data_IF_923022920975
#
_entry.id   IF_923022920975
#
_cell.length_a   1.000
_cell.length_b   1.000
_cell.length_c   1.000
_cell.angle_alpha   90.00
_cell.angle_beta   90.00
_cell.angle_gamma   90.00
#
_symmetry.space_group_name_H-M   'P 1'
#
loop_
_entity.id
_entity.type
_entity.pdbx_description
1 polymer ?
#
# COMPACT_ATOMS: atom_id res chain seq x y z
N UNK A 1 24.14 -8.77 17.95
CA UNK A 1 22.97 -7.72 18.52
C UNK A 1 22.48 -7.91 16.77
N UNK A 2 21.19 -7.95 16.70
CA UNK A 2 20.12 -8.37 15.87
C UNK A 2 18.94 -7.64 16.07
N UNK A 3 18.42 -6.41 14.70
CA UNK A 3 17.17 -6.37 15.01
C UNK A 3 16.97 -4.69 16.06
N UNK A 4 17.86 -3.93 16.11
CA UNK A 4 18.10 -2.42 16.86
C UNK A 4 17.04 -1.73 15.76
N UNK A 5 15.52 -1.27 15.62
CA UNK A 5 14.87 -0.67 14.47
C UNK A 5 15.04 0.54 15.36
N UNK A 6 16.12 1.43 14.35
CA UNK A 6 16.62 2.83 14.99
C UNK A 6 15.45 3.75 14.29
N UNK A 7 14.85 4.81 14.77
CA UNK A 7 13.89 5.59 14.00
C UNK A 7 15.28 5.82 12.59
N UNK A 8 15.05 6.30 11.61
CA UNK A 8 15.45 6.85 10.66
C UNK A 8 16.19 8.37 10.98
N UNK A 9 16.68 9.53 10.44
CA UNK A 9 16.55 10.66 10.96
C UNK A 9 15.42 11.53 10.37
N UNK A 10 15.09 12.38 11.12
CA UNK A 10 13.89 13.17 11.08
C UNK A 10 13.32 13.73 9.44
N UNK A 11 14.44 14.03 8.46
CA UNK A 11 14.58 14.12 7.35
C UNK A 11 14.30 13.11 6.76
N UNK A 12 14.83 11.69 6.76
CA UNK A 12 14.41 10.78 5.69
C UNK A 12 12.92 10.14 6.70
N UNK A 13 12.56 10.39 7.63
CA UNK A 13 10.98 10.42 7.89
C UNK A 13 9.89 11.29 7.12
N UNK A 14 10.52 12.87 7.08
CA UNK A 14 9.66 13.61 6.51
C UNK A 14 9.41 13.68 5.00
N UNK A 15 10.88 12.62 4.56
CA UNK A 15 10.71 12.81 2.88
C UNK A 15 9.96 11.30 2.43
N UNK A 16 9.81 10.73 3.34
CA UNK A 16 9.26 8.91 3.16
C UNK A 16 7.76 9.68 3.45
N UNK A 17 7.14 10.35 4.32
CA UNK A 17 5.84 10.92 4.13
C UNK A 17 5.24 11.99 3.21
N UNK A 18 6.24 12.26 2.63
CA UNK A 18 5.87 12.87 1.81
C UNK A 18 5.85 12.38 0.10
N UNK A 19 6.80 11.58 0.13
CA UNK A 19 7.09 10.32 -0.96
C UNK A 19 5.52 9.83 -0.92
N UNK A 20 4.93 9.57 0.07
CA UNK A 20 4.01 8.32 0.57
C UNK A 20 2.82 9.74 -0.03
N UNK A 21 2.63 11.00 0.75
CA UNK A 21 1.58 11.43 0.67
C UNK A 21 1.27 12.03 -0.82
N UNK A 22 2.26 11.94 -1.85
CA UNK A 22 2.27 12.37 -2.92
C UNK A 22 1.65 11.35 -3.65
N UNK A 23 1.80 9.98 -3.29
CA UNK A 23 1.84 9.16 -4.09
C UNK A 23 0.07 8.21 -4.23
N UNK A 24 -0.09 9.02 -3.37
CA UNK A 24 -2.09 9.39 -3.30
C UNK A 24 -2.67 9.95 -4.06
N UNK A 25 -1.70 10.87 -4.82
CA UNK A 25 -2.16 11.94 -5.63
C UNK A 25 -1.61 11.65 -7.19
N UNK A 26 -1.43 10.79 -7.10
CA UNK A 26 -0.82 9.98 -8.61
C UNK A 26 -2.16 9.63 -9.52
N UNK A 27 -1.72 9.49 -11.16
CA UNK A 27 -3.03 9.26 -11.56
C UNK A 27 -3.43 7.39 -11.34
N UNK A 28 -4.58 7.05 -11.52
CA UNK A 28 -4.63 5.75 -11.67
C UNK A 28 -4.95 4.86 -9.85
N UNK A 29 -4.26 6.05 -8.76
CA UNK A 29 -4.75 5.51 -7.40
C UNK A 29 -6.15 5.27 -6.95
N UNK A 30 -6.61 6.53 -7.02
CA UNK A 30 -8.30 6.09 -6.70
C UNK A 30 -9.00 4.98 -7.54
N UNK A 31 -8.81 4.55 -9.09
CA UNK A 31 -8.88 3.74 -9.53
C UNK A 31 -8.22 2.36 -8.61
N UNK A 32 -7.12 1.77 -8.68
CA UNK A 32 -6.47 0.93 -7.86
C UNK A 32 -7.00 0.36 -6.30
N UNK A 33 -7.63 1.89 -6.14
CA UNK A 33 -7.70 1.47 -4.53
C UNK A 33 -9.07 0.76 -4.53
N UNK A 34 -10.09 1.84 -5.28
CA UNK A 34 -11.68 1.26 -5.75
C UNK A 34 -11.47 -0.15 -6.12
N UNK A 35 -10.81 -0.86 -6.92
CA UNK A 35 -10.52 -2.37 -6.87
C UNK A 35 -9.72 -3.13 -6.79
N UNK A 36 -9.03 -3.18 -5.08
CA UNK A 36 -8.38 -3.15 -4.31
C UNK A 36 -9.92 -3.39 -2.80
N UNK A 37 -10.89 -2.55 -3.04
CA UNK A 37 -11.52 -2.80 -2.02
C UNK A 37 -12.97 -3.67 -2.66
N UNK A 38 -13.08 -3.76 -4.32
CA UNK A 38 -13.95 -4.84 -4.26
C UNK A 38 -13.12 -6.50 -3.88
N UNK A 39 -12.30 -6.25 -4.47
CA UNK A 39 -11.28 -7.48 -3.80
C UNK A 39 -11.69 -8.37 -2.47
N UNK A 40 -11.15 -7.01 -1.73
CA UNK A 40 -11.16 -7.31 -0.47
C UNK A 40 -12.69 -7.78 0.36
N UNK A 41 -14.10 -7.30 0.19
CA UNK A 41 -15.05 -7.20 0.22
C UNK A 41 -15.45 -9.07 -0.43
N UNK A 42 -14.88 -9.48 -1.20
CA UNK A 42 -15.23 -10.71 -2.06
C UNK A 42 -14.65 -11.47 -1.16
N UNK A 43 -12.79 -11.29 -0.82
CA UNK A 43 -11.99 -12.33 -0.39
C UNK A 43 -11.83 -12.76 1.43
N UNK A 44 -12.66 -11.58 1.78
CA UNK A 44 -13.18 -11.76 3.29
C UNK A 44 -12.10 -11.95 4.22
N UNK A 45 -11.96 -12.34 4.94
CA UNK A 45 -10.22 -12.56 5.69
C UNK A 45 -8.93 -13.57 4.96
N UNK A 46 -9.37 -14.16 3.86
CA UNK A 46 -8.48 -14.52 3.37
C UNK A 46 -7.57 -13.16 2.63
N UNK A 47 -7.79 -12.23 2.08
CA UNK A 47 -7.01 -11.10 1.89
C UNK A 47 -5.60 -10.50 2.66
N UNK A 48 -5.81 -10.55 4.25
CA UNK A 48 -4.59 -10.74 4.99
C UNK A 48 -3.52 -12.03 4.32
N UNK A 49 -3.80 -13.08 4.30
CA UNK A 49 -2.90 -14.03 4.04
C UNK A 49 -2.09 -14.21 2.88
N UNK A 50 -3.09 -13.19 1.70
CA UNK A 50 -2.28 -13.28 0.22
C UNK A 50 -2.54 -11.77 0.06
N UNK A 51 -2.21 -11.10 0.85
CA UNK A 51 -2.57 -9.76 0.58
C UNK A 51 -1.20 -9.03 -0.93
N UNK A 52 -0.70 -9.64 -1.42
CA UNK A 52 0.04 -8.99 -2.45
C UNK A 52 -0.61 -10.06 -3.61
N UNK A 53 -1.09 -11.05 -3.07
CA UNK A 53 -1.76 -11.55 -4.87
C UNK A 53 -2.78 -10.60 -5.51
N UNK A 54 -3.74 -10.00 -3.74
CA UNK A 54 -4.99 -9.49 -4.14
C UNK A 54 -4.75 -7.86 -4.73
N UNK A 55 -3.97 -7.79 -4.36
CA UNK A 55 -3.12 -5.94 -4.75
C UNK A 55 -2.75 -6.68 -6.24
N UNK A 56 -2.11 -7.62 -6.40
CA UNK A 56 -1.50 -7.63 -7.83
C UNK A 56 -2.60 -8.01 -8.82
N UNK A 57 -3.88 -8.57 -8.39
CA UNK A 57 -5.02 -8.37 -9.63
C UNK A 57 -5.77 -7.02 -9.37
N UNK A 58 -5.30 -5.86 -8.28
CA UNK A 58 -6.35 -4.97 -8.94
C UNK A 58 -4.95 -4.05 -9.51
N UNK A 59 -4.03 -4.55 -9.48
CA UNK A 59 -3.00 -3.69 -10.65
C UNK A 59 -3.44 -3.54 -11.81
N UNK A 60 -4.01 -4.94 -12.21
CA UNK A 60 -4.19 -5.69 -13.83
C UNK A 60 -5.27 -5.09 -13.57
N UNK A 61 -6.31 -4.69 -13.02
CA UNK A 61 -7.63 -4.44 -13.54
C UNK A 61 -8.18 -2.58 -13.20
N UNK A 62 -7.40 -1.90 -13.14
CA UNK A 62 -6.80 -0.36 -13.11
C UNK A 62 -5.63 0.28 -13.17
#
# INVERSE_FOLDING_TARGET
MINRAVLPPDADLVAAYGEFSRSLTLPGFLVRAAESQALIQQAGSDIEYRLGHYLGIANQRG
#
